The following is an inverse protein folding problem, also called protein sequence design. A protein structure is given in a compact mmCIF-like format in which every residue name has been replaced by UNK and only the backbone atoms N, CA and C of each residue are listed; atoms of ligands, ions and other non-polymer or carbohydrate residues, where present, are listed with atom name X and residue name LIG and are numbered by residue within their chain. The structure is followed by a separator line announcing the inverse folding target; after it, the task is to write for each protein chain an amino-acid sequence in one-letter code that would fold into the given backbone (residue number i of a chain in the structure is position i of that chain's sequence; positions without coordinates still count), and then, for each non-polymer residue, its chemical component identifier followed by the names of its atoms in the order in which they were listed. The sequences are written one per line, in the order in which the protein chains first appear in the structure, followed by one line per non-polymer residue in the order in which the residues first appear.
data_IF_625341446109
#
_entry.id   IF_625341446109
#
_cell.length_a   1.000
_cell.length_b   1.000
_cell.length_c   1.000
_cell.angle_alpha   90.00
_cell.angle_beta   90.00
_cell.angle_gamma   90.00
#
_symmetry.space_group_name_H-M   'P 1'
#
loop_
_entity.id
_entity.type
_entity.pdbx_description
1 polymer ?
#
# COMPACT_ATOMS: atom_id res chain seq x y z
N UNK A 1 -26.46 -5.63 -3.40
CA UNK A 1 -27.09 -5.23 -2.61
C UNK A 1 -26.90 -3.54 -2.41
N UNK A 2 -28.12 -2.85 -2.49
CA UNK A 2 -27.94 -1.54 -2.31
C UNK A 2 -28.29 -0.92 -0.76
N UNK A 3 -27.33 0.03 -0.10
CA UNK A 3 -27.16 0.43 1.21
C UNK A 3 -28.22 0.85 1.85
N UNK A 4 -28.70 0.49 2.86
CA UNK A 4 -29.63 0.77 3.79
C UNK A 4 -29.61 1.48 5.06
N UNK A 5 -28.95 2.30 5.40
CA UNK A 5 -28.54 3.42 6.63
C UNK A 5 -27.96 2.45 7.56
N UNK A 6 -26.76 1.85 7.03
CA UNK A 6 -25.96 1.57 7.90
C UNK A 6 -24.71 2.58 8.27
N UNK A 7 -23.67 2.33 9.37
CA UNK A 7 -22.68 3.51 9.73
C UNK A 7 -22.45 4.57 8.98
N UNK A 8 -22.15 5.53 9.52
CA UNK A 8 -21.69 7.00 8.55
C UNK A 8 -20.46 6.24 7.56
N UNK A 9 -20.05 6.62 6.10
CA UNK A 9 -18.79 6.97 5.83
C UNK A 9 -18.06 6.97 6.21
N UNK A 10 -17.52 5.95 5.91
CA UNK A 10 -15.32 5.89 6.49
C UNK A 10 -14.39 6.88 5.77
N UNK A 11 -14.51 7.63 6.45
CA UNK A 11 -12.97 9.03 5.91
C UNK A 11 -11.91 8.79 5.81
N UNK A 12 -11.25 8.30 4.37
CA UNK A 12 -10.20 8.42 4.21
C UNK A 12 -9.15 9.52 3.37
N UNK A 13 -8.03 9.57 4.59
CA UNK A 13 -6.78 10.20 4.13
C UNK A 13 -5.79 9.31 3.48
N UNK A 14 -5.93 9.82 1.85
CA UNK A 14 -5.03 9.38 0.98
C UNK A 14 -3.28 9.70 0.76
N UNK A 15 -2.27 8.89 0.89
CA UNK A 15 -0.59 9.62 1.51
C UNK A 15 -0.17 8.64 0.32
N UNK A 16 0.21 9.38 -0.88
CA UNK A 16 1.13 8.45 -1.88
C UNK A 16 2.39 9.40 -2.18
N UNK A 17 3.74 8.43 -2.47
CA UNK A 17 4.71 9.33 -3.75
C UNK A 17 4.08 9.10 -4.98
N UNK A 18 3.23 8.50 -5.38
CA UNK A 18 3.17 8.13 -6.98
C UNK A 18 3.59 8.25 -7.47
N UNK A 19 4.63 6.85 -7.34
CA UNK A 19 5.77 6.29 -8.39
C UNK A 19 5.71 5.61 -9.36
N UNK A 20 4.55 4.61 -8.92
CA UNK A 20 4.10 3.16 -9.55
C UNK A 20 3.17 2.75 -10.15
N UNK A 21 2.75 1.63 -10.63
CA UNK A 21 1.43 0.85 -11.05
C UNK A 21 0.61 0.58 -9.69
N UNK A 22 1.15 0.50 -8.83
CA UNK A 22 0.83 -0.64 -7.47
C UNK A 22 0.14 1.37 -6.68
N UNK A 23 0.93 1.97 -6.60
CA UNK A 23 -0.21 3.15 -6.06
C UNK A 23 -1.13 3.98 -7.10
N UNK A 24 -0.84 3.68 -8.64
CA UNK A 24 -2.17 3.90 -9.41
C UNK A 24 -3.27 2.83 -8.93
N UNK A 25 -3.16 1.43 -9.39
CA UNK A 25 -4.17 0.45 -9.19
C UNK A 25 -4.64 0.59 -7.37
N UNK A 26 -4.29 1.00 -6.46
CA UNK A 26 -4.75 0.90 -4.92
C UNK A 26 -5.87 2.28 -5.04
N UNK A 27 -5.39 3.36 -5.23
CA UNK A 27 -6.01 4.54 -5.28
C UNK A 27 -7.26 4.54 -6.41
N UNK A 28 -7.30 3.91 -7.12
CA UNK A 28 -8.42 3.62 -8.40
C UNK A 28 -9.49 2.77 -8.01
N UNK A 29 -8.70 1.31 -7.86
CA UNK A 29 -9.47 0.18 -6.95
C UNK A 29 -10.49 0.97 -5.75
N UNK A 30 -9.73 1.62 -5.29
CA UNK A 30 -10.37 1.87 -3.77
C UNK A 30 -11.72 3.30 -4.16
N UNK A 31 -11.25 3.91 -5.34
CA UNK A 31 -12.10 4.91 -5.53
C UNK A 31 -13.52 4.08 -6.39
N UNK A 32 -12.94 3.26 -7.37
CA UNK A 32 -14.40 2.59 -8.16
C UNK A 32 -15.16 2.07 -7.22
N UNK A 33 -14.56 1.53 -5.86
CA UNK A 33 -15.66 0.53 -4.64
C UNK A 33 -16.02 1.41 -4.09
N UNK A 34 -15.93 2.53 -4.21
CA UNK A 34 -17.00 4.12 -3.41
C UNK A 34 -17.66 4.30 -4.54
N UNK A 35 -17.44 4.40 -5.95
CA UNK A 35 -18.22 4.99 -6.63
C UNK A 35 -19.17 4.11 -7.04
N UNK A 36 -18.94 2.45 -6.87
CA UNK A 36 -20.11 1.54 -7.28
C UNK A 36 -20.98 1.17 -6.02
N UNK A 37 -20.83 1.98 -4.71
CA UNK A 37 -21.58 1.64 -3.20
C UNK A 37 -20.85 0.22 -3.35
N UNK A 38 -20.18 -0.46 -3.23
CA UNK A 38 -19.59 -1.54 -2.26
C UNK A 38 -18.74 -0.81 -1.14
N UNK A 39 -17.98 -0.35 -1.02
CA UNK A 39 -17.34 0.38 0.47
C UNK A 39 -18.06 1.66 0.63
N UNK A 40 -18.98 2.13 1.73
CA UNK A 40 -19.26 2.83 1.98
C UNK A 40 -18.26 3.89 2.95
N UNK A 41 -17.52 4.68 1.65
CA UNK A 41 -16.72 5.42 2.28
C UNK A 41 -16.16 6.83 1.40
N UNK A 42 -15.71 7.51 1.78
CA UNK A 42 -15.63 8.94 1.07
C UNK A 42 -13.72 9.01 1.22
N UNK A 43 -12.94 9.35 0.07
CA UNK A 43 -11.39 9.93 -0.03
C UNK A 43 -11.81 11.39 0.48
N UNK A 44 -11.16 12.05 1.66
CA UNK A 44 -11.28 13.62 2.23
C UNK A 44 -9.88 14.25 1.19
N UNK A 45 -9.17 13.14 1.18
CA UNK A 45 -8.40 13.96 0.09
C UNK A 45 -7.39 13.05 0.18
N UNK A 46 -6.59 13.49 -1.40
CA UNK A 46 -5.27 13.09 -1.39
C UNK A 46 -3.91 13.95 -1.42
N UNK A 47 -2.70 13.43 -0.93
CA UNK A 47 -1.65 13.88 -0.24
C UNK A 47 -0.23 13.19 -1.33
N UNK A 48 -0.02 14.30 -1.88
CA UNK A 48 1.55 13.76 -2.73
C UNK A 48 2.37 14.54 -2.25
N UNK A 49 3.81 13.77 -1.36
CA UNK A 49 4.81 14.46 -1.00
C UNK A 49 5.90 14.44 -2.39
N UNK A 50 5.22 14.94 -3.66
CA UNK A 50 5.63 15.25 -5.00
C UNK A 50 4.42 16.20 -5.74
N UNK A 51 5.02 16.97 -6.99
CA UNK A 51 4.18 17.91 -7.38
C UNK A 51 4.78 17.70 -8.94
N UNK A 52 3.93 18.18 -9.85
CA UNK A 52 3.77 18.26 -11.34
C UNK A 52 5.07 18.59 -11.46
N UNK A 53 5.72 18.19 -12.92
CA UNK A 53 7.17 18.62 -13.52
C UNK A 53 8.27 17.43 -12.82
N UNK A 54 7.70 16.48 -11.48
CA UNK A 54 8.69 15.70 -10.79
C UNK A 54 9.01 14.63 -11.10
N UNK A 55 8.15 14.23 -12.56
CA UNK A 55 8.55 12.83 -12.84
C UNK A 55 6.76 12.63 -14.10
N UNK A 56 7.10 12.16 -15.34
CA UNK A 56 5.67 11.63 -16.50
C UNK A 56 4.83 11.05 -15.26
N UNK A 57 5.33 9.96 -14.48
CA UNK A 57 4.54 9.13 -13.71
C UNK A 57 3.72 9.47 -12.67
N UNK A 58 4.67 10.87 -11.52
CA UNK A 58 4.02 11.52 -10.84
C UNK A 58 2.51 12.51 -11.47
N UNK A 59 2.67 13.12 -12.71
CA UNK A 59 2.02 13.94 -13.64
C UNK A 59 1.01 13.62 -13.78
N UNK A 60 0.78 12.45 -14.73
CA UNK A 60 0.37 11.21 -14.70
C UNK A 60 -1.06 11.20 -13.85
N UNK A 61 -0.54 10.10 -12.68
CA UNK A 61 -1.19 10.44 -11.23
C UNK A 61 -2.05 11.13 -10.75
N UNK A 62 -1.10 12.57 -10.92
CA UNK A 62 -1.82 13.84 -10.56
C UNK A 62 -3.05 14.39 -11.52
N UNK A 63 -2.69 14.12 -13.12
CA UNK A 63 -4.15 13.71 -13.84
C UNK A 63 -4.88 13.18 -13.33
N UNK A 64 -4.71 12.15 -13.11
CA UNK A 64 -5.99 10.93 -12.25
C UNK A 64 -6.69 11.63 -11.35
N UNK A 65 -6.52 12.09 -10.60
CA UNK A 65 -6.82 12.08 -9.14
C UNK A 65 -7.24 13.47 -9.75
N UNK A 66 -6.90 14.37 -10.22
CA UNK A 66 -8.18 15.39 -10.85
C UNK A 66 -9.02 15.03 -11.42
N UNK A 67 -8.97 14.39 -12.79
CA UNK A 67 -10.50 13.93 -12.98
C UNK A 67 -11.65 13.00 -12.30
N UNK A 68 -10.87 12.35 -10.99
CA UNK A 68 -11.91 12.13 -9.68
C UNK A 68 -13.08 13.02 -8.95
N UNK A 69 -12.29 14.64 -8.79
CA UNK A 69 -13.03 15.28 -8.48
C UNK A 69 -12.52 15.59 -6.41
N UNK A 70 -11.72 14.53 -6.37
CA UNK A 70 -10.88 14.21 -5.41
C UNK A 70 -10.29 15.42 -4.62
N UNK A 71 -10.17 15.83 -3.45
CA UNK A 71 -9.48 17.06 -2.95
C UNK A 71 -7.62 16.80 -3.24
N UNK A 72 -6.99 17.45 -4.08
CA UNK A 72 -5.04 17.06 -3.91
C UNK A 72 -4.42 18.38 -3.49
N UNK A 73 -3.90 17.31 -2.25
CA UNK A 73 -2.70 18.10 -1.67
C UNK A 73 -1.38 17.69 -2.00
N UNK A 74 -0.59 18.88 -2.47
CA UNK A 74 0.86 18.49 -2.62
C UNK A 74 2.07 19.43 -1.56
N UNK A 75 2.55 18.86 -1.21
CA UNK A 75 3.96 18.98 -0.66
C UNK A 75 5.48 18.92 -0.93
N UNK A 76 6.20 19.55 -1.86
CA UNK A 76 7.57 18.35 -2.39
C UNK A 76 8.43 17.75 -1.56
N UNK A 77 8.29 17.21 -0.97
CA UNK A 77 9.60 16.42 -0.36
C UNK A 77 10.92 17.11 -0.64
N UNK A 78 11.12 16.99 -2.18
CA UNK A 78 12.93 17.06 -3.04
C UNK A 78 12.60 19.06 -2.26
N UNK A 79 11.44 20.06 -2.80
CA UNK A 79 11.85 21.19 -2.57
C UNK A 79 11.68 21.74 -0.95
N UNK A 80 10.96 21.19 -0.28
CA UNK A 80 11.02 20.91 1.17
C UNK A 80 12.39 20.96 1.75
N UNK A 81 13.26 19.99 1.52
CA UNK A 81 14.89 19.95 1.23
C UNK A 81 15.65 20.47 0.50
N UNK A 82 15.58 21.13 -0.47
CA UNK A 82 15.92 22.50 -0.81
C UNK A 82 16.23 23.80 -0.40
N UNK A 83 14.74 23.96 0.59
CA UNK A 83 14.14 25.22 1.39
C UNK A 83 14.87 25.34 2.45
N UNK A 84 15.21 24.06 3.04
CA UNK A 84 15.66 24.09 4.47
C UNK A 84 17.09 23.58 4.41
N UNK A 85 18.06 23.95 3.44
CA UNK A 85 19.50 23.60 3.07
C UNK A 85 20.00 22.57 2.93
N UNK A 86 19.18 21.59 2.11
CA UNK A 86 19.69 20.08 1.93
C UNK A 86 19.98 19.69 3.04
N UNK A 87 19.27 19.77 4.39
CA UNK A 87 19.87 18.74 5.47
C UNK A 87 19.82 17.26 5.21
N UNK A 88 20.48 16.19 5.48
CA UNK A 88 19.78 15.09 5.66
C UNK A 88 18.50 15.19 5.90
N UNK A 89 18.07 13.58 5.49
CA UNK A 89 16.08 13.76 5.60
C UNK A 89 15.83 13.78 7.05
N UNK A 90 16.31 12.63 7.97
CA UNK A 90 16.54 12.09 9.32
C UNK A 90 16.64 13.98 10.01
N UNK A 91 17.36 14.65 9.65
CA UNK A 91 16.97 16.16 10.29
C UNK A 91 15.87 16.67 9.84
N UNK A 92 14.87 16.83 9.02
CA UNK A 92 13.81 17.15 8.63
C UNK A 92 12.79 16.92 8.52
N UNK A 93 12.78 15.23 8.51
CA UNK A 93 10.98 14.25 8.46
C UNK A 93 10.29 14.95 9.54
N UNK A 94 10.64 15.23 11.07
CA UNK A 94 10.03 15.84 11.61
C UNK A 94 9.11 17.01 11.41
N UNK A 95 9.68 18.04 10.83
CA UNK A 95 9.16 19.22 10.52
C UNK A 95 8.82 19.43 9.12
N UNK A 96 8.75 18.17 8.22
CA UNK A 96 8.17 17.90 6.83
C UNK A 96 6.76 17.08 7.27
N UNK A 97 6.73 16.79 7.99
CA UNK A 97 5.37 15.88 8.58
C UNK A 97 4.17 16.68 9.50
N UNK A 98 5.07 18.06 10.24
CA UNK A 98 4.33 19.05 10.75
C UNK A 98 3.74 19.61 9.78
N UNK A 99 4.78 20.45 8.72
CA UNK A 99 4.25 21.21 7.25
C UNK A 99 3.15 20.64 6.88
N UNK A 100 2.97 18.51 6.44
CA UNK A 100 1.85 17.96 6.06
C UNK A 100 0.60 18.29 6.85
N UNK A 101 0.84 17.69 8.21
CA UNK A 101 -0.28 17.84 8.83
C UNK A 101 -1.08 19.29 9.18
N UNK A 102 0.07 20.32 9.05
CA UNK A 102 -1.09 22.08 9.18
C UNK A 102 -1.45 22.22 7.64
N UNK A 103 -1.20 21.48 6.48
CA UNK A 103 -1.73 21.68 5.24
C UNK A 103 -2.97 20.85 5.38
N UNK A 104 -3.04 19.80 6.09
CA UNK A 104 -4.41 18.87 6.04
C UNK A 104 -5.38 18.84 7.31
N UNK A 105 -5.06 20.18 7.98
CA UNK A 105 -5.51 19.89 9.50
C UNK A 105 -7.22 20.40 9.36
N UNK A 106 -7.43 20.84 8.06
CA UNK A 106 -8.99 21.23 7.80
C UNK A 106 -9.86 19.87 7.40
N UNK A 107 -9.18 18.66 7.17
CA UNK A 107 -9.60 17.46 6.74
C UNK A 107 -9.81 16.49 7.82
N UNK A 108 -11.15 16.44 7.70
CA UNK A 108 -11.66 15.18 9.41
C UNK A 108 -11.39 13.30 8.31
N UNK A 109 -10.49 12.86 8.86
CA UNK A 109 -10.29 11.49 9.03
C UNK A 109 -10.52 10.30 9.98
N UNK A 110 -11.00 9.41 9.33
CA UNK A 110 -11.30 8.24 10.32
C UNK A 110 -10.37 7.48 10.00
N UNK A 111 -9.80 7.22 9.28
CA UNK A 111 -8.28 6.31 8.97
C UNK A 111 -7.44 7.09 7.89
N UNK A 112 -5.67 7.12 7.80
CA UNK A 112 -5.28 7.42 6.81
C UNK A 112 -4.47 5.55 5.97
N UNK A 113 -4.14 6.19 5.08
CA UNK A 113 -3.85 5.12 3.69
C UNK A 113 -2.45 5.42 3.51
N UNK A 114 -1.37 4.62 3.49
CA UNK A 114 -0.03 4.80 2.90
C UNK A 114 -0.23 3.55 1.79
N UNK A 115 -0.10 4.33 0.36
CA UNK A 115 -0.55 3.35 -0.69
C UNK A 115 1.02 3.95 -1.40
N UNK A 116 2.14 3.32 -1.14
CA UNK A 116 3.53 3.81 -1.65
C UNK A 116 3.82 4.80 -1.41
N UNK A 117 3.41 5.46 0.11
CA UNK A 117 4.48 6.79 0.65
C UNK A 117 5.63 6.00 1.07
N UNK A 118 6.57 7.04 0.19
CA UNK A 118 8.14 6.24 0.50
C UNK A 118 8.61 7.37 1.42
N UNK A 119 8.09 7.64 2.89
CA UNK A 119 8.84 8.62 3.37
C UNK A 119 8.23 8.06 4.71
N UNK A 120 9.17 7.74 5.52
CA UNK A 120 9.11 7.53 6.93
C UNK A 120 8.24 8.69 8.04
N UNK A 121 7.19 8.61 8.19
CA UNK A 121 6.51 10.09 8.78
C UNK A 121 6.27 9.56 9.96
N UNK A 122 7.12 9.59 10.97
CA UNK A 122 6.56 9.16 12.26
C UNK A 122 5.62 9.96 13.50
N UNK A 123 5.87 11.51 13.04
CA UNK A 123 4.49 12.67 13.47
C UNK A 123 3.27 12.04 12.95
N UNK A 124 2.97 12.36 11.63
CA UNK A 124 2.02 11.68 10.50
C UNK A 124 1.47 10.53 11.27
N UNK A 125 1.85 9.66 11.07
CA UNK A 125 1.14 7.95 11.66
C UNK A 125 1.15 8.33 12.88
N UNK A 126 1.70 9.55 14.20
CA UNK A 126 1.01 9.36 15.15
C UNK A 126 0.16 10.49 15.20
N UNK A 127 -0.28 11.33 14.60
CA UNK A 127 -1.35 11.94 14.28
C UNK A 127 -2.91 11.28 13.56
N UNK A 128 -2.78 10.28 12.60
CA UNK A 128 -3.66 9.85 11.90
C UNK A 128 -3.54 8.15 12.45
N UNK A 129 -4.50 7.43 12.40
CA UNK A 129 -4.70 6.25 12.24
C UNK A 129 -4.13 5.77 10.93
N UNK A 130 -3.01 5.51 10.58
CA UNK A 130 -2.48 5.17 9.18
C UNK A 130 -2.63 3.42 8.79
N UNK A 131 -2.72 3.39 8.15
CA UNK A 131 -2.43 1.53 7.49
C UNK A 131 -1.39 1.40 6.17
N UNK A 132 -0.88 0.87 6.10
CA UNK A 132 -0.01 0.56 4.86
C UNK A 132 -0.13 -0.64 4.49
N UNK A 133 0.16 -0.82 3.80
CA UNK A 133 0.26 -2.54 2.72
C UNK A 133 1.59 -2.81 2.56
N UNK A 134 1.81 -4.08 2.63
CA UNK A 134 3.31 -4.94 2.71
C UNK A 134 2.94 -6.21 1.83
N UNK A 135 3.26 -6.20 0.92
CA UNK A 135 3.26 -7.81 -0.03
C UNK A 135 4.42 -8.97 0.38
N UNK A 136 3.97 -9.18 2.03
CA UNK A 136 4.32 -10.43 2.37
C UNK A 136 3.51 -10.51 3.58
N UNK A 137 3.53 -12.26 3.75
CA UNK A 137 2.57 -12.68 5.41
C UNK A 137 3.34 -12.13 6.08
N UNK A 138 2.36 -11.89 7.46
CA UNK A 138 2.67 -11.27 8.58
C UNK A 138 4.07 -11.93 9.37
N UNK A 139 4.89 -11.16 9.31
CA UNK A 139 6.38 -11.51 10.19
C UNK A 139 7.47 -11.89 9.27
N UNK A 140 6.95 -12.35 8.08
CA UNK A 140 8.07 -12.54 7.06
C UNK A 140 9.03 -11.65 6.72
N UNK A 141 8.88 -10.32 6.12
CA UNK A 141 10.07 -9.51 5.72
C UNK A 141 9.86 -8.05 5.99
N UNK A 142 10.50 -7.36 5.99
CA UNK A 142 10.39 -5.81 6.23
C UNK A 142 11.14 -5.12 5.00
N UNK A 143 10.63 -3.84 4.33
CA UNK A 143 11.10 -2.95 3.70
C UNK A 143 10.39 -3.10 1.69
N UNK A 144 11.32 -3.20 1.35
CA UNK A 144 11.33 -3.13 -0.25
C UNK A 144 10.43 -4.39 -0.85
N UNK A 145 9.37 -4.38 -1.53
CA UNK A 145 8.40 -5.59 -2.63
C UNK A 145 9.30 -6.23 -2.83
N UNK A 146 10.46 -6.03 -3.77
CA UNK A 146 11.22 -6.67 -4.42
C UNK A 146 12.13 -8.01 -3.27
N UNK A 147 12.22 -7.21 -2.45
CA UNK A 147 12.96 -8.01 -1.12
C UNK A 147 11.74 -9.17 -0.43
N UNK A 148 11.12 -8.92 -0.41
CA UNK A 148 9.82 -10.13 0.01
C UNK A 148 9.43 -11.20 -1.00
N UNK A 149 9.26 -10.59 -2.53
CA UNK A 149 9.66 -11.70 -3.95
C UNK A 149 10.52 -12.21 -3.71
N UNK A 150 12.11 -11.67 -3.69
CA UNK A 150 13.05 -11.94 -3.72
C UNK A 150 13.38 -13.23 -2.20
N UNK A 151 12.44 -13.17 -1.14
CA UNK A 151 12.62 -14.43 -0.19
C UNK A 151 11.99 -15.06 -0.26
N UNK A 152 10.56 -15.04 -1.19
CA UNK A 152 10.28 -16.24 -1.60
C UNK A 152 10.79 -17.55 -2.51
N UNK A 153 11.29 -16.82 -3.64
CA UNK A 153 12.45 -17.50 -4.27
C UNK A 153 13.39 -17.90 -3.66
N UNK A 154 14.12 -17.54 -2.63
CA UNK A 154 15.32 -17.77 -1.94
C UNK A 154 15.16 -18.89 -1.21
N UNK A 155 13.86 -18.59 -0.42
CA UNK A 155 13.52 -19.68 0.77
C UNK A 155 12.68 -20.85 0.08
N UNK A 156 12.19 -20.92 -1.16
CA UNK A 156 11.73 -22.20 -2.13
C UNK A 156 10.03 -21.87 -1.21
N UNK A 157 10.20 -20.95 -0.36
CA UNK A 157 8.29 -20.96 -0.17
C UNK A 157 7.01 -21.50 -0.88
N UNK A 158 6.25 -22.29 -0.85
CA UNK A 158 5.26 -23.39 -0.95
C UNK A 158 3.79 -21.97 -1.28
N UNK A 159 3.54 -20.88 -0.20
CA UNK A 159 2.70 -19.69 -0.43
C UNK A 159 3.55 -18.51 0.05
N UNK A 160 2.63 -17.25 -0.53
CA UNK A 160 3.24 -15.77 -0.24
C UNK A 160 1.97 -15.22 0.04
N UNK A 161 1.75 -13.97 0.52
CA UNK A 161 0.65 -13.17 0.58
C UNK A 161 0.99 -11.50 0.39
N UNK A 162 -0.07 -10.71 1.04
CA UNK A 162 0.05 -9.49 1.69
C UNK A 162 -0.52 -9.16 2.77
N UNK A 163 -0.20 -7.92 3.45
CA UNK A 163 -0.85 -7.76 4.69
C UNK A 163 -0.74 -6.22 4.72
N UNK A 164 -2.21 -6.15 5.71
CA UNK A 164 -2.40 -4.61 5.82
C UNK A 164 -2.39 -4.39 7.19
N UNK A 165 -1.27 -3.71 7.66
CA UNK A 165 -0.78 -3.62 9.31
C UNK A 165 -1.09 -1.28 9.49
N UNK A 166 -1.11 -1.34 10.58
CA UNK A 166 -1.22 0.17 10.82
C UNK A 166 0.77 0.48 11.17
N UNK A 167 0.34 1.10 10.64
CA UNK A 167 2.09 2.17 10.63
C UNK A 167 2.80 2.37 11.92
N UNK A 168 3.74 2.17 12.15
CA UNK A 168 4.35 2.65 13.26
C UNK A 168 5.62 3.28 12.91
N UNK A 169 6.20 3.84 14.04
CA UNK A 169 7.89 4.62 13.50
C UNK A 169 8.84 3.35 13.31
N UNK A 170 8.59 1.88 13.89
CA UNK A 170 9.07 0.95 13.27
C UNK A 170 8.39 0.83 11.92
N UNK A 171 9.42 0.70 11.14
CA UNK A 171 8.67 -0.04 9.02
C UNK A 171 8.56 -1.24 9.66
N UNK A 172 7.23 -1.20 9.59
CA UNK A 172 6.36 -3.04 8.94
C UNK A 172 6.39 -4.07 10.27
N UNK A 173 5.75 -3.17 10.95
CA UNK A 173 6.07 -3.91 12.31
C UNK A 173 4.92 -3.68 13.36
N UNK A 174 4.11 -2.59 12.82
CA UNK A 174 2.74 -2.25 13.71
C UNK A 174 2.00 -3.58 13.54
N UNK A 175 0.54 -3.60 14.50
CA UNK A 175 -0.50 -4.48 14.77
C UNK A 175 -0.75 -5.04 12.69
N UNK A 176 -0.98 -6.12 12.97
CA UNK A 176 -1.85 -6.76 11.63
C UNK A 176 -3.11 -6.24 11.76
N UNK A 177 -3.93 -5.99 10.75
CA UNK A 177 -5.19 -5.83 10.47
C UNK A 177 -5.86 -6.70 10.04
N UNK A 178 -5.09 -7.13 8.59
CA UNK A 178 -5.67 -8.53 7.91
C UNK A 178 -4.51 -8.78 6.57
N UNK A 179 -4.29 -9.82 6.21
CA UNK A 179 -3.67 -10.00 5.13
C UNK A 179 -4.78 -11.36 4.23
N UNK A 180 -3.90 -11.66 3.10
CA UNK A 180 -4.52 -13.06 1.72
C UNK A 180 -3.03 -13.39 1.76
N UNK A 181 -3.68 -15.10 1.31
CA UNK A 181 -2.29 -15.57 1.00
C UNK A 181 -2.97 -16.30 -0.40
N UNK A 182 -1.89 -16.72 -1.22
CA UNK A 182 -1.80 -17.80 -2.58
C UNK A 182 -0.74 -18.28 -2.75
N UNK A 183 -0.81 -19.95 -3.02
CA UNK A 183 0.09 -20.74 -3.12
C UNK A 183 1.05 -20.04 -4.52
N UNK A 184 2.39 -20.11 -4.47
CA UNK A 184 3.63 -20.02 -5.63
C UNK A 184 3.89 -21.27 -6.04
N UNK A 185 3.13 -23.23 -6.01
CA UNK A 185 3.65 -23.66 -6.43
C UNK A 185 2.26 -24.38 -6.87
N UNK A 186 1.99 -26.00 -7.83
CA UNK A 186 1.53 -25.65 -8.55
C UNK A 186 1.46 -25.36 -9.77
N UNK A 187 0.27 -25.91 -10.73
CA UNK A 187 0.37 -25.95 -12.54
C UNK A 187 0.95 -24.79 -12.64
N UNK A 188 0.38 -23.77 -12.19
CA UNK A 188 0.73 -21.98 -13.02
C UNK A 188 2.34 -21.64 -12.60
N UNK A 189 2.88 -22.66 -11.80
CA UNK A 189 4.39 -21.96 -11.41
C UNK A 189 5.35 -23.35 -11.32
N UNK A 190 4.97 -24.67 -11.03
CA UNK A 190 6.13 -25.54 -11.22
C UNK A 190 7.25 -25.54 -12.49
N UNK A 191 6.65 -25.20 -13.59
CA UNK A 191 7.33 -25.13 -14.79
C UNK A 191 8.29 -23.74 -14.53
N UNK A 192 7.62 -22.68 -14.12
CA UNK A 192 9.09 -21.57 -13.35
C UNK A 192 10.04 -22.00 -12.57
N UNK A 193 9.52 -22.71 -11.67
CA UNK A 193 10.16 -23.09 -10.49
C UNK A 193 11.14 -24.21 -10.92
N UNK A 194 10.88 -25.35 -12.02
CA UNK A 194 12.02 -25.95 -12.58
C UNK A 194 13.16 -25.38 -13.42
N UNK A 195 12.43 -24.57 -14.46
CA UNK A 195 13.46 -23.47 -14.94
C UNK A 195 14.41 -22.68 -13.79
N UNK A 196 13.88 -22.39 -12.71
CA UNK A 196 15.13 -22.26 -11.86
C UNK A 196 15.70 -22.76 -11.06
N UNK A 197 15.39 -24.03 -10.83
CA UNK A 197 16.20 -25.06 -9.79
C UNK A 197 17.79 -25.48 -10.24
N UNK A 198 17.92 -25.40 -11.41
CA UNK A 198 19.26 -25.34 -11.81
C UNK A 198 20.03 -24.50 -11.40
N UNK A 199 19.58 -23.18 -11.18
CA UNK A 199 20.72 -22.53 -10.83
C UNK A 199 20.76 -22.12 -9.74
N UNK A 200 22.12 -21.86 -9.43
CA UNK A 200 22.19 -21.33 -7.96
C UNK A 200 21.46 -19.63 -8.03
N UNK A 201 20.61 -19.48 -6.62
CA UNK A 201 19.69 -18.85 -6.37
C UNK A 201 20.86 -16.80 -6.71
N UNK A 202 21.76 -17.00 -5.76
CA UNK A 202 22.72 -15.78 -6.19
C UNK A 202 23.09 -14.92 -7.66
N UNK A 203 23.15 -16.17 -8.46
CA UNK A 203 23.35 -16.37 -9.92
C UNK A 203 21.82 -15.65 -10.50
N UNK A 204 20.98 -16.31 -10.25
CA UNK A 204 19.95 -15.81 -10.49
C UNK A 204 19.22 -14.03 -10.01
N UNK A 205 19.78 -13.61 -9.34
CA UNK A 205 19.30 -12.48 -8.88
C UNK A 205 20.52 -11.12 -9.56
N UNK A 206 21.66 -11.71 -9.45
CA UNK A 206 22.19 -10.88 -10.46
C UNK A 206 22.11 -11.05 -12.19
N UNK A 207 21.32 -11.95 -12.20
CA UNK A 207 21.53 -12.19 -13.86
C UNK A 207 20.66 -11.59 -14.15
N UNK A 208 19.23 -11.78 -13.65
CA UNK A 208 17.95 -11.48 -13.90
C UNK A 208 17.37 -10.51 -13.70
N UNK A 209 17.56 -10.43 -12.06
CA UNK A 209 16.77 -9.28 -11.16
C UNK A 209 15.30 -9.69 -11.18
N UNK A 210 14.42 -8.54 -11.45
CA UNK A 210 13.12 -8.17 -11.73
C UNK A 210 12.73 -9.01 -12.94
N UNK A 211 13.11 -9.10 -13.94
CA UNK A 211 13.01 -9.88 -15.20
C UNK A 211 12.81 -11.32 -15.02
N UNK A 212 13.50 -12.07 -13.95
CA UNK A 212 12.59 -13.65 -13.96
C UNK A 212 11.41 -13.72 -14.00
N UNK A 213 11.15 -14.54 -14.66
CA UNK A 213 9.54 -14.71 -14.99
C UNK A 213 9.06 -15.59 -13.74
N UNK A 214 9.68 -16.35 -12.70
CA UNK A 214 9.18 -16.40 -11.91
C UNK A 214 9.13 -15.24 -10.99
N UNK A 215 9.96 -14.31 -10.72
CA UNK A 215 9.71 -13.23 -10.29
C UNK A 215 8.48 -12.00 -10.53
N UNK A 216 8.23 -12.22 -12.09
CA UNK A 216 7.18 -11.69 -12.87
C UNK A 216 5.68 -12.48 -12.37
N UNK A 217 5.75 -13.64 -12.40
CA UNK A 217 4.36 -14.18 -11.83
C UNK A 217 3.74 -13.68 -10.55
N UNK A 218 4.92 -14.38 -9.47
CA UNK A 218 4.68 -13.83 -8.29
C UNK A 218 4.61 -12.28 -8.33
N UNK A 219 5.26 -11.63 -8.64
CA UNK A 219 4.25 -9.83 -8.76
C UNK A 219 3.22 -9.91 -8.85
N UNK A 220 2.85 -10.06 -10.43
CA UNK A 220 1.75 -10.12 -11.42
C UNK A 220 0.39 -10.56 -10.22
N UNK A 221 0.71 -11.61 -9.80
CA UNK A 221 -0.67 -12.12 -8.64
C UNK A 221 -0.49 -12.14 -7.71
N UNK A 222 0.64 -11.04 -6.76
CA UNK A 222 0.67 -10.34 -5.98
C UNK A 222 -0.13 -8.93 -5.93
N UNK A 223 0.28 -8.49 -7.10
CA UNK A 223 -0.95 -6.82 -7.29
C UNK A 223 -2.22 -7.19 -7.58
N UNK A 224 -2.46 -8.39 -8.05
CA UNK A 224 -4.08 -8.52 -8.49
C UNK A 224 -4.73 -8.90 -7.56
N UNK A 225 -4.25 -9.08 -6.29
CA UNK A 225 -4.30 -9.31 -4.61
C UNK A 225 -4.28 -8.34 -3.69
N UNK A 226 -3.51 -7.02 -4.20
CA UNK A 226 -3.21 -5.85 -3.25
C UNK A 226 -4.52 -5.00 -3.14
N UNK A 227 -5.05 -5.16 -4.17
CA UNK A 227 -6.42 -3.57 -4.35
C UNK A 227 -7.00 -4.36 -3.63
N UNK A 228 -7.52 -5.80 -3.85
CA UNK A 228 -9.06 -6.34 -3.42
C UNK A 228 -8.38 -6.35 -1.79
N UNK A 229 -7.55 -6.51 -1.61
CA UNK A 229 -6.85 -6.89 -0.05
C UNK A 229 -7.30 -5.30 0.74
N UNK A 230 -6.66 -4.38 0.25
CA UNK A 230 -7.10 -2.65 0.47
C UNK A 230 -8.75 -2.77 0.70
N UNK A 231 -9.55 -2.84 -0.43
CA UNK A 231 -10.63 -2.56 -0.46
C UNK A 231 -11.29 -3.96 0.70
N UNK A 232 -11.29 -4.66 0.74
CA UNK A 232 -12.08 -5.98 1.83
C UNK A 232 -11.52 -5.35 3.22
N UNK A 233 -9.98 -4.85 3.58
CA UNK A 233 -9.55 -4.61 4.76
C UNK A 233 -10.36 -3.08 5.29
N UNK A 234 -10.55 -2.22 4.23
CA UNK A 234 -11.46 -0.95 4.64
C UNK A 234 -13.05 -1.05 4.69
N UNK A 235 -13.47 -2.30 3.82
CA UNK A 235 -15.04 -2.61 3.92
C UNK A 235 -15.12 -3.58 5.66
N UNK A 236 -14.04 -3.86 5.94
CA UNK A 236 -13.72 -4.89 7.57
C UNK A 236 -14.06 -3.57 8.36
N UNK A 237 -13.46 -2.54 8.19
CA UNK A 237 -13.22 -1.65 8.79
C UNK A 237 -14.62 -0.82 8.85
N UNK A 238 -15.33 -0.71 7.97
CA UNK A 238 -16.70 0.27 7.45
C UNK A 238 -17.61 -0.17 8.53
N UNK A 239 -17.71 -1.55 8.40
CA UNK A 239 -18.37 -2.51 9.01
C UNK A 239 -18.37 -3.50 10.10
N UNK A 240 -17.32 -2.76 10.75
CA UNK A 240 -17.03 -3.01 11.89
C UNK A 240 -16.48 -4.43 12.58
N UNK A 241 -16.15 -4.81 11.83
CA UNK A 241 -15.49 -6.44 11.71
C UNK A 241 -13.71 -5.93 12.46
N UNK A 242 -13.50 -5.13 11.92
CA UNK A 242 -12.02 -4.54 12.28
C UNK A 242 -12.09 -3.09 12.83
N UNK A 243 -11.78 -3.43 14.31
CA UNK A 243 -11.69 -2.39 15.35
C UNK A 243 -10.47 -1.83 15.32
N UNK A 244 -10.46 -0.74 14.90
CA UNK A 244 -8.40 0.44 14.94
C UNK A 244 -8.25 0.30 16.45
N UNK A 245 -8.69 0.31 17.20
CA UNK A 245 -8.50 0.51 18.52
C UNK A 245 -8.21 -0.39 19.53
N UNK A 246 -8.36 -1.75 19.16
CA UNK A 246 -8.18 -3.11 19.43
C UNK A 246 -8.05 -4.49 18.34
N UNK A 247 -7.08 -4.03 18.16
CA UNK A 247 -6.20 -5.35 17.06
C UNK A 247 -5.72 -6.76 17.68
N UNK A 248 -7.30 -7.21 18.40
CA UNK A 248 -6.53 -8.43 18.90
C UNK A 248 -6.71 -9.51 17.89
N UNK A 249 -6.73 -9.32 16.54
CA UNK A 249 -6.56 -10.96 15.96
C UNK A 249 -6.40 -10.21 14.57
N UNK A 250 -5.42 -10.72 13.51
CA UNK A 250 -5.66 -10.10 12.00
C UNK A 250 -7.04 -11.29 11.14
N UNK A 251 -7.24 -10.38 10.68
CA UNK A 251 -8.45 -11.50 10.19
C UNK A 251 -7.84 -11.68 8.27
N UNK A 252 -8.00 -13.57 8.26
CA UNK A 252 -7.94 -14.24 6.68
C UNK A 252 -8.41 -13.85 6.00
N UNK A 253 -8.15 -12.44 4.85
CA UNK A 253 -9.04 -12.06 3.95
C UNK A 253 -9.09 -13.27 2.54
N UNK A 254 -7.86 -13.98 2.56
CA UNK A 254 -8.29 -14.68 1.19
C UNK A 254 -9.18 -15.34 0.55
N UNK A 255 -10.08 -15.53 1.33
CA UNK A 255 -11.22 -16.21 0.37
C UNK A 255 -12.28 -14.98 -0.26
N UNK A 256 -12.04 -14.07 0.59
CA UNK A 256 -13.14 -12.81 -0.04
C UNK A 256 -12.51 -12.00 -1.08
N UNK A 257 -10.97 -12.27 -1.26
CA UNK A 257 -10.14 -11.46 -2.01
C UNK A 257 -9.97 -12.07 -3.09
N UNK A 258 -10.20 -13.39 -3.41
CA UNK A 258 -9.78 -14.56 -3.73
C UNK A 258 -11.00 -14.18 -4.78
N UNK A 259 -12.59 -13.98 -4.42
CA UNK A 259 -13.71 -13.75 -4.95
C UNK A 259 -13.83 -12.85 -6.09
N UNK A 260 -12.66 -11.37 -6.16
CA UNK A 260 -12.64 -10.75 -6.94
C UNK A 260 -11.72 -10.78 -8.05
N UNK A 261 -11.11 -12.01 -8.54
CA UNK A 261 -9.90 -12.61 -9.41
C UNK A 261 -10.72 -13.50 -10.08
#
# INVERSE_FOLDING_TARGET
MKYDGGNPPLRIGWFTTGRGIGSYGLFHSTFNSIQSGYLNGVIEFVFLNREVGQSETTDTFIKSIKKTGTPLETLSSKKFKKHNGNLPWDKLRENYDRAVIEKLKTYKIDIAVHAGYMLIAPILCNQYMTINLHPDLPGETIGMWQQAIWNVIERKKIETGAMIHVSTDKVDRGPVLSYCKFPVRGKDYDHLWDEVSTYEIGKLKHKFGEELPLFNKIRKDGLSRETSLLNETLFSIQTGEISLGNVKKSLDLTDRVNHHL
#
